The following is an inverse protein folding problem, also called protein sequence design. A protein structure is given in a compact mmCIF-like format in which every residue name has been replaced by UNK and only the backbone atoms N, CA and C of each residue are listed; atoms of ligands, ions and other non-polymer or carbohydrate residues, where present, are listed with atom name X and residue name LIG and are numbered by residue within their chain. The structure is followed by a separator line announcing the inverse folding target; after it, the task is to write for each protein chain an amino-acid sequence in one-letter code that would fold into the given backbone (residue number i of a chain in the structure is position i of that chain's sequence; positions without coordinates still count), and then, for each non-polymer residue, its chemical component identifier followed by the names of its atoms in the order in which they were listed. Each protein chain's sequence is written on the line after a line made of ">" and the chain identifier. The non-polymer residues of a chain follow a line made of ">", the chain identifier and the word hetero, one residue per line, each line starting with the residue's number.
data_IF_433115492688
#
_entry.id   IF_433115492688
#
_cell.length_a   1.000
_cell.length_b   1.000
_cell.length_c   1.000
_cell.angle_alpha   90.00
_cell.angle_beta   90.00
_cell.angle_gamma   90.00
#
_symmetry.space_group_name_H-M   'P 1'
#
loop_
_entity.id
_entity.type
_entity.pdbx_description
1 polymer ?
#
# COMPACT_ATOMS: atom_id res chain seq x y z
N UNK A 1 -65.16 -47.96 -6.13
CA UNK A 1 -65.28 -49.32 -6.94
C UNK A 1 -66.56 -49.24 -7.62
N UNK A 2 -66.74 -50.44 -8.46
CA UNK A 2 -68.46 -50.67 -9.13
C UNK A 2 -69.56 -50.29 -7.83
N UNK A 3 -69.81 -50.30 -7.06
CA UNK A 3 -70.69 -49.55 -5.89
C UNK A 3 -70.72 -48.27 -5.72
N UNK A 4 -69.69 -47.78 -6.34
CA UNK A 4 -69.46 -46.00 -5.98
C UNK A 4 -68.92 -45.58 -4.91
N UNK A 5 -67.97 -46.74 -4.08
CA UNK A 5 -67.60 -46.41 -3.05
C UNK A 5 -65.72 -46.21 -3.79
N UNK A 6 -65.54 -44.68 -3.11
CA UNK A 6 -63.89 -44.11 -3.72
C UNK A 6 -63.51 -44.44 -2.57
N UNK A 7 -61.96 -45.03 -2.80
CA UNK A 7 -61.09 -45.03 -1.88
C UNK A 7 -60.33 -43.47 -1.41
N UNK A 8 -60.08 -43.60 -0.51
CA UNK A 8 -59.52 -42.33 0.21
C UNK A 8 -58.40 -41.83 -0.75
N UNK A 9 -57.98 -40.48 -0.95
CA UNK A 9 -57.16 -39.65 -1.78
C UNK A 9 -55.44 -40.50 -0.85
N UNK A 10 -54.41 -40.77 -2.02
CA UNK A 10 -53.10 -40.67 -1.36
C UNK A 10 -52.73 -39.51 -1.86
N UNK A 11 -51.61 -38.64 -0.94
CA UNK A 11 -50.86 -37.74 -0.94
C UNK A 11 -49.32 -38.00 -1.07
N UNK A 12 -48.53 -37.58 -1.94
CA UNK A 12 -47.49 -37.48 -2.47
C UNK A 12 -46.79 -36.17 -2.15
N UNK A 13 -45.79 -35.65 -1.23
CA UNK A 13 -45.26 -34.63 -1.40
C UNK A 13 -44.12 -34.71 -2.18
N UNK A 14 -43.33 -34.26 -2.70
CA UNK A 14 -42.09 -33.50 -3.68
C UNK A 14 -41.16 -32.72 -3.35
N UNK A 15 -40.19 -32.85 -3.02
CA UNK A 15 -39.88 -31.69 -2.02
C UNK A 15 -38.31 -31.49 -4.04
N UNK A 16 -38.46 -30.30 -4.46
CA UNK A 16 -37.22 -30.09 -5.15
C UNK A 16 -35.95 -29.11 -4.69
N UNK A 17 -34.46 -29.15 -4.11
CA UNK A 17 -34.51 -28.36 -3.88
C UNK A 17 -32.58 -28.44 -4.88
N UNK A 18 -32.24 -27.10 -4.85
CA UNK A 18 -30.76 -26.88 -4.99
C UNK A 18 -29.78 -26.99 -4.35
N UNK A 19 -28.79 -27.67 -4.63
CA UNK A 19 -27.35 -27.88 -3.98
C UNK A 19 -26.21 -27.71 -4.69
N UNK A 20 -26.18 -27.20 -5.88
CA UNK A 20 -25.34 -26.47 -6.51
C UNK A 20 -24.91 -25.30 -6.14
N UNK A 21 -23.49 -25.06 -5.69
CA UNK A 21 -23.05 -23.93 -5.53
C UNK A 21 -22.82 -22.97 -6.42
N UNK A 22 -22.85 -21.71 -6.22
CA UNK A 22 -22.48 -20.66 -7.55
C UNK A 22 -20.98 -20.67 -7.60
N UNK A 23 -20.82 -19.70 -8.92
CA UNK A 23 -19.06 -19.75 -9.33
C UNK A 23 -18.82 -18.01 -9.67
N UNK A 24 -17.85 -17.94 -8.71
CA UNK A 24 -17.21 -16.41 -9.49
C UNK A 24 -15.89 -16.67 -10.13
N UNK A 25 -15.05 -15.32 -10.22
CA UNK A 25 -13.89 -15.41 -10.50
C UNK A 25 -13.29 -13.78 -9.72
N UNK A 26 -12.39 -13.93 -8.76
CA UNK A 26 -11.88 -13.20 -7.95
C UNK A 26 -10.72 -12.03 -9.00
N UNK A 27 -11.25 -11.06 -8.56
CA UNK A 27 -9.72 -9.92 -9.21
C UNK A 27 -8.52 -10.99 -8.91
N UNK A 28 -7.15 -10.50 -9.70
CA UNK A 28 -6.26 -10.57 -9.82
C UNK A 28 -5.68 -10.02 -8.56
N UNK A 29 -4.00 -10.47 -8.13
CA UNK A 29 -3.45 -9.22 -6.95
C UNK A 29 -2.67 -8.14 -7.81
N UNK A 30 -2.98 -7.38 -6.94
CA UNK A 30 -2.68 -5.88 -7.41
C UNK A 30 -1.81 -5.35 -6.42
N UNK A 31 -0.66 -4.23 -6.91
CA UNK A 31 -0.51 -3.10 -5.77
C UNK A 31 -0.88 -1.77 -6.03
N UNK A 32 -1.15 -0.76 -5.03
CA UNK A 32 -1.53 0.28 -4.92
C UNK A 32 -0.45 1.13 -4.53
N UNK A 33 -0.98 2.65 -4.31
CA UNK A 33 0.19 3.64 -3.65
C UNK A 33 -0.71 4.28 -2.58
N UNK A 34 0.01 5.09 -1.56
CA UNK A 34 -0.29 5.86 -0.81
C UNK A 34 -0.08 7.29 -1.55
N UNK A 35 -1.43 7.91 -0.91
CA UNK A 35 -1.40 9.65 -1.31
C UNK A 35 -0.43 10.61 -0.12
N UNK A 36 -0.26 11.88 -1.30
CA UNK A 36 0.66 12.66 0.18
C UNK A 36 0.22 12.44 1.40
N UNK A 37 -1.06 12.09 2.09
CA UNK A 37 -1.07 12.19 3.31
C UNK A 37 -1.03 10.32 4.27
N UNK A 38 0.25 9.59 3.94
CA UNK A 38 0.02 8.51 3.51
C UNK A 38 -1.28 7.50 3.63
N UNK A 39 -2.35 7.93 2.92
CA UNK A 39 -3.44 7.16 2.95
C UNK A 39 -3.53 6.50 1.52
N UNK A 40 -4.34 5.05 1.33
CA UNK A 40 -4.65 4.05 0.45
C UNK A 40 -6.00 4.02 0.55
N UNK A 41 -6.24 3.52 -0.83
CA UNK A 41 -7.79 3.48 -1.28
C UNK A 41 -7.60 1.88 -1.85
N UNK A 42 -8.40 0.77 -0.78
CA UNK A 42 -8.53 -0.38 -1.34
C UNK A 42 -9.32 -0.99 -2.13
N UNK A 43 -10.60 -0.30 -1.88
CA UNK A 43 -11.85 -0.42 -2.75
C UNK A 43 -12.09 -0.73 -3.84
N UNK A 44 -12.86 -2.01 -4.21
CA UNK A 44 -13.03 -2.61 -5.19
C UNK A 44 -12.82 -2.05 -6.90
N UNK A 45 -13.42 -0.58 -6.75
CA UNK A 45 -13.37 0.32 -8.13
C UNK A 45 -11.85 0.28 -7.90
N UNK A 46 -11.01 0.35 -7.09
CA UNK A 46 -9.38 0.19 -7.73
C UNK A 46 -8.21 -0.64 -7.71
N UNK A 47 -8.85 -1.88 -6.98
CA UNK A 47 -8.23 -3.02 -6.76
C UNK A 47 -9.09 -4.13 -7.60
N UNK A 48 -10.34 -3.80 -8.06
CA UNK A 48 -11.00 -4.79 -8.99
C UNK A 48 -11.82 -5.39 -8.37
N UNK A 49 -12.91 -5.56 -8.94
CA UNK A 49 -14.13 -6.58 -8.32
C UNK A 49 -13.98 -7.75 -9.00
N UNK A 50 -14.83 -8.73 -8.25
CA UNK A 50 -15.19 -10.17 -8.78
C UNK A 50 -15.97 -10.13 -10.45
N UNK A 51 -16.02 -11.34 -11.14
CA UNK A 51 -16.43 -10.96 -12.57
C UNK A 51 -16.99 -12.45 -12.55
N UNK A 52 -18.05 -12.84 -13.24
CA UNK A 52 -18.72 -14.36 -13.55
C UNK A 52 -19.41 -14.76 -12.66
N UNK A 53 -19.80 -14.24 -11.99
CA UNK A 53 -21.16 -14.57 -10.54
C UNK A 53 -21.96 -15.02 -11.00
N UNK A 54 -22.29 -16.45 -10.92
CA UNK A 54 -23.20 -16.81 -11.57
C UNK A 54 -23.77 -18.36 -10.69
N UNK A 55 -25.11 -18.70 -11.08
CA UNK A 55 -25.57 -19.74 -10.21
C UNK A 55 -26.51 -20.21 -11.47
N UNK A 56 -27.01 -21.73 -11.06
CA UNK A 56 -27.78 -22.32 -11.66
C UNK A 56 -29.34 -22.02 -11.30
N UNK A 57 -29.54 -21.74 -10.53
CA UNK A 57 -30.95 -21.38 -10.04
C UNK A 57 -30.96 -20.19 -9.49
N UNK A 58 -30.37 -19.36 -9.18
CA UNK A 58 -30.13 -18.43 -8.80
C UNK A 58 -29.53 -16.99 -9.25
N UNK A 59 -29.91 -15.74 -9.55
CA UNK A 59 -29.98 -14.54 -10.46
C UNK A 59 -29.85 -13.42 -9.49
N UNK A 60 -28.90 -12.20 -9.83
CA UNK A 60 -28.64 -11.31 -8.93
C UNK A 60 -27.73 -11.29 -7.79
N UNK A 61 -27.00 -12.70 -7.59
CA UNK A 61 -26.05 -12.64 -6.64
C UNK A 61 -24.68 -12.36 -6.73
N UNK A 62 -24.33 -11.94 -5.27
CA UNK A 62 -23.04 -10.58 -5.36
C UNK A 62 -21.84 -11.48 -4.49
N UNK A 63 -20.70 -11.29 -5.07
CA UNK A 63 -19.76 -12.00 -3.49
C UNK A 63 -19.73 -10.76 -2.64
N UNK A 64 -19.27 -11.12 -1.84
CA UNK A 64 -19.10 -10.10 -0.40
C UNK A 64 -17.48 -10.36 -0.22
N UNK A 65 -16.57 -9.50 0.31
CA UNK A 65 -15.34 -9.36 0.85
C UNK A 65 -15.41 -9.22 2.70
N UNK A 66 -14.04 -10.04 2.64
CA UNK A 66 -13.10 -9.27 3.70
C UNK A 66 -11.82 -9.15 3.75
N UNK A 67 -10.85 -8.09 4.34
CA UNK A 67 -9.67 -7.71 5.11
C UNK A 67 -9.19 -7.87 5.76
N UNK A 68 -8.06 -8.66 5.81
CA UNK A 68 -6.89 -8.76 7.32
C UNK A 68 -5.77 -7.92 6.59
N UNK A 69 -5.50 -6.92 7.37
CA UNK A 69 -4.33 -5.82 6.84
C UNK A 69 -3.12 -6.21 7.79
N UNK A 70 -2.23 -6.84 7.34
CA UNK A 70 -0.38 -6.65 7.65
C UNK A 70 -0.22 -5.77 7.26
N UNK A 71 1.06 -4.61 8.40
CA UNK A 71 2.03 -3.85 8.28
C UNK A 71 3.32 -4.55 7.49
N UNK A 72 3.62 -3.60 6.93
CA UNK A 72 4.67 -3.97 6.41
C UNK A 72 6.21 -3.48 7.23
N UNK A 73 7.44 -3.54 6.50
CA UNK A 73 8.84 -3.12 6.84
C UNK A 73 8.77 -1.53 7.23
N UNK A 74 7.96 -0.93 6.59
CA UNK A 74 8.16 0.49 6.69
C UNK A 74 6.82 1.33 6.78
N UNK A 75 6.87 2.81 7.33
CA UNK A 75 5.59 3.36 7.12
C UNK A 75 4.56 3.32 5.89
N UNK A 76 3.54 2.98 5.50
CA UNK A 76 3.17 3.16 4.57
C UNK A 76 3.28 1.84 3.59
N UNK A 77 3.71 0.98 4.12
CA UNK A 77 3.78 -0.42 3.36
C UNK A 77 3.06 -1.22 4.44
N UNK A 78 2.14 -1.98 3.80
CA UNK A 78 0.84 -3.01 3.96
C UNK A 78 0.76 -3.86 3.29
N UNK A 79 -0.08 -5.37 3.62
CA UNK A 79 -0.24 -6.58 2.71
C UNK A 79 -1.56 -6.15 3.12
N UNK A 80 -2.55 -6.07 2.28
CA UNK A 80 -4.41 -6.59 2.27
C UNK A 80 -4.27 -7.72 1.88
N UNK A 81 -4.42 -9.03 2.97
CA UNK A 81 -5.47 -10.18 2.28
C UNK A 81 -6.90 -10.33 1.85
N UNK A 82 -7.60 -9.99 0.86
CA UNK A 82 -8.87 -9.95 1.03
C UNK A 82 -9.21 -11.65 0.26
N UNK A 83 -10.21 -11.81 1.45
CA UNK A 83 -11.19 -12.98 1.10
C UNK A 83 -12.27 -12.65 0.30
N UNK A 84 -12.55 -13.60 -0.70
CA UNK A 84 -13.75 -13.30 -1.24
C UNK A 84 -15.07 -14.03 -1.25
N UNK A 85 -16.18 -13.99 -0.82
CA UNK A 85 -16.77 -14.97 -0.55
C UNK A 85 -18.37 -15.21 -1.48
N UNK A 86 -19.13 -16.42 -2.27
CA UNK A 86 -20.83 -16.09 -2.66
C UNK A 86 -21.25 -17.21 -2.16
N UNK A 87 -22.68 -16.82 -1.98
CA UNK A 87 -23.65 -17.37 -1.55
C UNK A 87 -24.64 -17.53 -2.40
N UNK A 88 -25.59 -18.61 -2.42
CA UNK A 88 -27.02 -18.69 -3.77
C UNK A 88 -27.94 -18.03 -2.32
N UNK A 89 -29.27 -17.98 -3.17
CA UNK A 89 -30.27 -17.75 -2.57
C UNK A 89 -30.59 -19.05 -1.69
N UNK A 90 -30.20 -20.46 -2.01
CA UNK A 90 -30.95 -21.57 -1.15
C UNK A 90 -29.20 -21.85 -0.31
N UNK A 91 -28.82 -20.90 -0.03
CA UNK A 91 -27.89 -21.36 1.26
C UNK A 91 -26.41 -22.17 0.73
N UNK A 92 -26.31 -22.47 -0.71
CA UNK A 92 -25.04 -23.22 -1.15
C UNK A 92 -23.63 -22.33 -1.14
N UNK A 93 -22.60 -22.45 -0.98
CA UNK A 93 -21.74 -21.69 -1.00
C UNK A 93 -20.68 -22.01 -1.63
N UNK A 94 -20.02 -21.00 -2.59
CA UNK A 94 -18.84 -21.04 -3.46
C UNK A 94 -17.60 -21.15 -2.39
N UNK A 95 -16.45 -21.97 -3.66
CA UNK A 95 -15.53 -21.91 -2.50
C UNK A 95 -14.70 -20.21 -2.40
N UNK A 96 -14.15 -19.94 -1.62
CA UNK A 96 -13.60 -18.62 -1.02
C UNK A 96 -12.60 -18.67 -2.32
N UNK A 97 -12.06 -17.29 -2.50
CA UNK A 97 -11.19 -17.17 -2.98
C UNK A 97 -10.21 -16.05 -2.67
N UNK A 98 -9.33 -15.62 -2.80
CA UNK A 98 -7.94 -14.77 -2.53
C UNK A 98 -7.52 -13.76 -2.91
N UNK A 99 -7.68 -12.57 -2.54
CA UNK A 99 -6.54 -11.49 -3.68
C UNK A 99 -5.81 -10.99 -2.92
N UNK A 100 -4.59 -10.68 -2.75
CA UNK A 100 -3.59 -10.21 -1.75
C UNK A 100 -3.40 -8.18 -2.47
N UNK A 101 -3.18 -7.69 -2.32
CA UNK A 101 -3.17 -6.18 -2.52
C UNK A 101 -2.36 -5.64 -1.41
N UNK A 102 -1.52 -5.44 -2.63
CA UNK A 102 -0.01 -4.73 -1.85
C UNK A 102 -0.06 -3.23 -1.62
N UNK A 103 0.00 -2.84 -0.78
CA UNK A 103 0.37 -1.31 -0.39
C UNK A 103 1.69 -0.82 -0.37
N UNK A 104 2.05 0.33 -0.87
CA UNK A 104 3.69 0.87 -0.80
C UNK A 104 3.61 2.20 -0.80
N UNK A 105 4.44 3.23 -0.25
CA UNK A 105 4.61 4.37 -0.29
C UNK A 105 5.89 4.68 -1.24
N UNK A 106 5.73 5.10 -2.54
CA UNK A 106 6.54 5.79 -3.72
C UNK A 106 6.67 6.97 -3.60
N UNK A 107 6.23 7.96 -2.82
CA UNK A 107 6.75 9.38 -2.54
C UNK A 107 7.84 9.35 -2.04
N UNK A 108 8.96 10.17 -2.45
CA UNK A 108 10.31 11.04 -1.91
C UNK A 108 9.91 11.83 -0.57
N UNK A 109 11.24 11.75 0.27
CA UNK A 109 10.86 12.94 1.49
C UNK A 109 11.55 14.13 0.22
N UNK A 110 11.26 15.27 1.76
CA UNK A 110 11.98 16.08 1.12
C UNK A 110 12.35 17.15 1.93
N UNK A 111 13.28 18.26 1.68
CA UNK A 111 14.48 18.97 2.69
C UNK A 111 15.14 20.68 1.93
N UNK A 112 15.33 20.79 3.01
CA UNK A 112 15.83 22.27 2.60
C UNK A 112 17.56 21.99 2.67
N UNK A 113 18.43 22.18 2.05
CA UNK A 113 19.74 22.44 2.14
C UNK A 113 20.41 23.69 2.83
N UNK A 114 21.16 24.36 3.68
CA UNK A 114 21.56 25.32 3.91
C UNK A 114 22.15 26.07 2.79
N UNK A 115 22.11 27.61 3.13
CA UNK A 115 23.03 28.04 2.07
C UNK A 115 24.47 28.17 1.72
N UNK A 116 24.89 28.40 0.85
CA UNK A 116 26.40 28.90 0.65
C UNK A 116 26.99 29.50 1.80
N UNK A 117 27.77 29.38 2.17
CA UNK A 117 28.60 30.26 3.52
C UNK A 117 30.31 29.95 3.10
N UNK A 118 30.53 31.11 3.91
CA UNK A 118 32.21 31.35 3.95
C UNK A 118 32.87 31.32 5.42
N UNK A 119 33.33 30.18 5.32
CA UNK A 119 33.93 30.34 6.86
C UNK A 119 35.78 31.18 6.79
N UNK A 120 36.23 30.78 7.91
CA UNK A 120 37.93 31.70 8.07
C UNK A 120 38.72 30.59 8.36
N UNK A 121 39.73 29.77 7.79
CA UNK A 121 40.84 29.89 8.99
C UNK A 121 41.21 30.49 10.06
N UNK A 122 41.65 29.43 11.31
CA UNK A 122 41.80 29.94 12.74
C UNK A 122 43.74 30.73 12.26
N UNK A 123 44.51 31.08 13.78
CA UNK A 123 45.21 31.73 13.42
C UNK A 123 46.83 30.21 13.11
N UNK A 124 46.37 29.09 13.58
CA UNK A 124 46.94 27.87 13.09
C UNK A 124 46.72 27.32 11.55
N UNK A 125 46.04 27.91 10.70
CA UNK A 125 45.36 27.83 9.20
C UNK A 125 44.23 26.65 9.51
N UNK A 126 44.21 26.36 10.32
CA UNK A 126 42.58 25.26 11.10
C UNK A 126 41.02 25.96 10.41
N UNK A 127 39.90 25.56 10.21
CA UNK A 127 38.78 25.66 10.09
C UNK A 127 37.86 24.43 10.47
N UNK A 128 36.37 25.16 10.46
CA UNK A 128 35.76 24.16 11.40
C UNK A 128 34.46 24.16 10.64
N UNK A 129 34.55 23.34 9.38
CA UNK A 129 33.09 23.27 8.65
C UNK A 129 32.11 22.22 9.46
N UNK A 130 31.83 21.86 10.44
CA UNK A 130 30.81 20.99 10.92
C UNK A 130 29.73 21.72 10.61
N UNK A 131 28.37 21.16 10.80
CA UNK A 131 27.34 21.74 10.24
C UNK A 131 26.77 22.51 11.23
N UNK A 132 27.28 22.12 12.90
CA UNK A 132 27.16 23.76 13.96
C UNK A 132 27.45 25.27 13.00
N UNK A 133 28.53 25.29 12.38
CA UNK A 133 29.37 26.58 11.83
C UNK A 133 28.33 26.71 10.58
N UNK A 134 28.14 26.12 9.48
CA UNK A 134 27.73 25.81 8.08
C UNK A 134 26.59 25.75 8.07
N UNK A 135 25.52 25.49 8.73
CA UNK A 135 24.40 25.31 9.20
C UNK A 135 23.92 23.89 8.61
N UNK A 136 23.02 23.18 9.14
CA UNK A 136 21.99 22.03 8.51
C UNK A 136 20.80 22.24 7.89
N UNK A 137 20.60 21.42 7.63
CA UNK A 137 19.39 21.03 6.76
C UNK A 137 18.33 21.18 7.73
N UNK A 138 17.04 21.57 7.12
CA UNK A 138 15.77 22.22 7.23
C UNK A 138 14.70 21.40 6.46
N UNK A 139 14.00 21.22 7.37
CA UNK A 139 11.70 20.90 6.47
C UNK A 139 12.29 19.61 6.30
N UNK A 140 12.80 19.06 6.90
CA UNK A 140 13.11 17.34 6.86
C UNK A 140 11.84 17.12 6.66
N UNK A 141 10.80 16.06 5.81
CA UNK A 141 9.52 15.88 5.42
C UNK A 141 9.37 14.69 4.31
N UNK A 142 8.33 13.56 5.45
CA UNK A 142 7.80 12.91 3.89
C UNK A 142 6.50 12.47 4.62
N UNK A 143 5.84 11.90 3.74
CA UNK A 143 4.23 11.83 3.36
C UNK A 143 3.91 10.56 4.84
N UNK A 144 4.57 9.57 4.96
CA UNK A 144 4.87 8.51 5.35
C UNK A 144 5.63 8.30 6.56
N UNK A 145 6.89 9.08 6.26
CA UNK A 145 7.98 8.38 7.72
C UNK A 145 8.37 9.55 8.32
N UNK A 146 8.31 9.59 9.82
CA UNK A 146 9.26 10.59 10.51
C UNK A 146 10.31 9.94 11.45
N UNK A 147 10.65 11.49 11.55
CA UNK A 147 11.75 11.53 12.17
C UNK A 147 13.34 10.82 11.52
N UNK A 148 13.12 11.59 10.52
CA UNK A 148 14.02 10.83 8.90
C UNK A 148 15.25 12.42 8.87
N UNK A 149 16.03 12.00 8.98
CA UNK A 149 17.66 12.77 9.12
C UNK A 149 18.02 12.65 7.91
N UNK A 150 18.80 13.77 7.36
CA UNK A 150 19.81 14.17 5.84
C UNK A 150 20.99 13.43 6.38
N UNK A 151 21.98 12.92 5.67
CA UNK A 151 23.06 12.71 5.81
C UNK A 151 24.19 13.58 4.82
N UNK A 152 25.04 13.78 5.02
CA UNK A 152 25.59 14.24 4.00
C UNK A 152 27.65 13.92 3.98
N UNK A 153 27.99 14.08 2.43
CA UNK A 153 29.59 14.12 2.39
C UNK A 153 29.89 15.04 1.55
N UNK A 154 31.23 15.34 2.12
CA UNK A 154 32.03 16.41 1.44
C UNK A 154 33.13 16.16 0.86
N UNK A 155 33.02 16.63 -0.18
CA UNK A 155 34.57 17.40 -1.26
C UNK A 155 34.90 18.27 -1.35
N UNK A 156 36.47 17.89 -0.84
CA UNK A 156 37.34 18.92 -0.23
C UNK A 156 38.29 19.00 -1.39
N UNK A 157 38.40 20.07 -2.78
CA UNK A 157 39.14 20.94 -3.51
C UNK A 157 40.13 22.37 -2.75
N UNK A 158 41.34 22.23 -3.50
CA UNK A 158 42.33 23.46 -3.28
C UNK A 158 42.03 24.50 -3.85
N UNK A 159 41.84 25.82 -3.16
CA UNK A 159 41.43 26.82 -3.72
C UNK A 159 42.52 27.63 -4.61
N UNK A 160 42.71 29.00 -4.41
CA UNK A 160 43.17 30.01 -5.29
C UNK A 160 45.09 29.90 -4.93
N UNK A 161 44.72 29.92 -3.60
CA UNK A 161 46.18 30.12 -2.91
C UNK A 161 46.21 28.95 -1.42
N UNK A 162 47.18 29.53 -0.96
CA UNK A 162 47.27 27.86 -0.09
C UNK A 162 46.64 28.96 1.06
N UNK A 163 46.24 27.64 2.36
CA UNK A 163 45.19 27.70 2.74
C UNK A 163 43.78 28.06 2.50
N UNK A 164 43.63 28.40 1.15
CA UNK A 164 41.88 28.21 0.83
C UNK A 164 41.76 26.58 0.28
N UNK A 165 40.00 26.54 0.65
CA UNK A 165 40.02 25.17 0.44
C UNK A 165 38.31 25.46 -0.15
N UNK A 166 37.92 25.15 -1.22
CA UNK A 166 36.33 24.62 -2.03
C UNK A 166 35.92 23.24 -1.03
N UNK A 167 35.17 23.41 -0.24
CA UNK A 167 34.62 21.91 0.06
C UNK A 167 32.56 22.14 -0.39
N UNK A 168 33.22 21.22 -1.15
CA UNK A 168 31.36 20.65 -1.86
C UNK A 168 30.81 20.05 -1.01
N UNK A 169 29.54 20.10 -0.11
CA UNK A 169 28.92 19.27 0.71
C UNK A 169 27.72 18.98 0.11
N UNK A 170 27.88 17.45 -0.07
CA UNK A 170 26.46 16.87 -0.81
C UNK A 170 25.25 16.30 0.18
N UNK A 171 24.06 16.68 0.02
CA UNK A 171 23.13 16.06 1.18
C UNK A 171 22.53 15.21 0.66
N UNK A 172 22.22 13.95 1.35
CA UNK A 172 20.76 13.15 0.92
C UNK A 172 20.32 12.38 1.94
N UNK A 173 18.32 12.14 1.61
CA UNK A 173 17.94 11.99 2.60
C UNK A 173 16.95 10.78 1.85
N UNK A 174 16.99 10.04 2.90
CA UNK A 174 16.03 8.39 2.04
C UNK A 174 15.13 8.62 3.57
N UNK A 175 13.67 8.28 2.77
CA UNK A 175 12.71 7.27 3.90
C UNK A 175 12.97 6.02 4.50
N UNK A 176 11.91 5.92 5.27
CA UNK A 176 11.66 4.61 5.56
C UNK A 176 11.84 3.20 4.63
N UNK A 177 10.55 3.78 3.50
CA UNK A 177 11.09 2.95 2.63
C UNK A 177 11.70 2.38 1.43
N UNK A 178 12.39 3.41 1.34
CA UNK A 178 14.09 3.39 0.54
C UNK A 178 14.28 4.48 -0.55
N UNK A 179 12.70 5.46 -0.43
CA UNK A 179 12.57 6.42 -1.43
C UNK A 179 13.69 7.31 -0.98
N UNK A 180 14.07 7.29 -2.12
CA UNK A 180 15.26 9.17 -1.97
C UNK A 180 14.68 10.55 -2.46
N UNK A 181 15.14 11.32 -1.69
CA UNK A 181 14.90 12.60 -2.02
C UNK A 181 15.47 13.55 -2.92
N UNK A 182 15.20 14.29 -4.23
CA UNK A 182 15.81 14.33 -4.96
C UNK A 182 17.01 15.68 -4.78
N UNK A 183 18.03 14.73 -5.66
CA UNK A 183 19.13 16.12 -5.65
C UNK A 183 18.65 17.57 -5.96
#
# INVERSE_FOLDING_TARGET
>A
DACGNAAADQVQTITVLDTVAPTFTAPANTTIYTDANCIYNAEPSVTGDVTDEKDNCSTGINAIYSDVVADGDCAGKKTITRTWSLVDACGNAAADQVQTITVLDNVAPTFTAPANTTIYTDANCDYDASVSVTGDVTDESDNCSTGINATYSDAIADGDCEGTKVITRTWSLVDACGNAAAD
#
